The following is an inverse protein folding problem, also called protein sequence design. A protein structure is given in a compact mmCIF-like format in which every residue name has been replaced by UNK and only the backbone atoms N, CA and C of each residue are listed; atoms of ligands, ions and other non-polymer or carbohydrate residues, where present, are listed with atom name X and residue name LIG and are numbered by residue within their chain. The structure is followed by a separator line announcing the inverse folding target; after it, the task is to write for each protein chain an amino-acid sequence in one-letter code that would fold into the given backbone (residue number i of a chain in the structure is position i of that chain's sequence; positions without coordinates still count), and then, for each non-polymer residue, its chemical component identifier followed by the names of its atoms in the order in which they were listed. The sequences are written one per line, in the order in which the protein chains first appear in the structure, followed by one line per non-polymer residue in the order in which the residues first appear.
data_IF_921894094446
#
_entry.id   IF_921894094446
#
_cell.length_a   1.000
_cell.length_b   1.000
_cell.length_c   1.000
_cell.angle_alpha   90.00
_cell.angle_beta   90.00
_cell.angle_gamma   90.00
#
_symmetry.space_group_name_H-M   'P 1'
#
loop_
_entity.id
_entity.type
_entity.pdbx_description
1 polymer ?
#
# COMPACT_ATOMS: atom_id res chain seq x y z
N UNK A 1 -32.59 -7.66 -8.54
CA UNK A 1 -32.14 -8.15 -7.36
C UNK A 1 -31.59 -6.82 -6.72
N UNK A 2 -32.26 -6.19 -5.66
CA UNK A 2 -31.61 -4.94 -5.53
C UNK A 2 -30.54 -5.84 -4.05
N UNK A 3 -29.23 -4.92 -4.15
CA UNK A 3 -28.63 -5.52 -3.06
C UNK A 3 -28.40 -4.23 -2.25
N UNK A 4 -29.06 -4.63 -0.98
CA UNK A 4 -29.32 -3.88 0.05
C UNK A 4 -27.38 -3.94 0.67
N UNK A 5 -27.22 -2.83 0.12
CA UNK A 5 -25.34 -2.47 1.05
C UNK A 5 -25.62 -1.50 2.06
N UNK A 6 -25.58 -2.14 3.44
CA UNK A 6 -25.22 -1.26 4.30
C UNK A 6 -23.26 -0.99 4.29
N UNK A 7 -23.06 0.23 3.99
CA UNK A 7 -21.69 0.39 4.80
C UNK A 7 -21.57 0.27 6.60
N UNK A 8 -21.01 -0.89 6.73
CA UNK A 8 -20.69 -0.99 8.50
C UNK A 8 -19.65 0.26 8.85
N UNK A 9 -18.95 1.30 8.23
CA UNK A 9 -18.33 1.93 8.50
C UNK A 9 -19.21 3.35 8.88
N UNK A 10 -20.43 3.48 8.03
CA UNK A 10 -21.39 4.46 8.15
C UNK A 10 -22.30 4.33 9.33
N UNK A 11 -22.31 2.91 9.78
CA UNK A 11 -23.18 2.31 11.04
C UNK A 11 -22.46 2.85 12.09
N UNK A 12 -21.39 2.29 12.33
CA UNK A 12 -20.26 2.53 13.43
C UNK A 12 -19.76 4.10 13.47
N UNK A 13 -19.75 4.47 12.58
CA UNK A 13 -19.82 6.06 12.81
C UNK A 13 -20.99 6.54 13.29
N UNK A 14 -22.24 6.26 13.01
CA UNK A 14 -23.32 7.09 13.63
C UNK A 14 -24.04 6.45 15.21
N UNK A 15 -22.97 5.18 15.55
CA UNK A 15 -23.16 5.03 16.75
C UNK A 15 -22.68 5.79 17.57
N UNK A 16 -21.11 6.04 17.03
CA UNK A 16 -20.18 6.56 17.95
C UNK A 16 -20.59 8.45 18.64
N UNK A 17 -21.63 9.39 16.81
CA UNK A 17 -22.31 10.02 17.35
C UNK A 17 -23.26 10.43 17.92
N UNK A 18 -24.21 9.16 18.28
CA UNK A 18 -24.82 8.51 19.36
C UNK A 18 -24.66 8.53 20.68
N UNK A 19 -23.46 8.07 21.08
CA UNK A 19 -22.66 8.02 22.07
C UNK A 19 -22.52 9.16 22.55
N UNK A 20 -21.99 10.38 21.30
CA UNK A 20 -21.77 11.61 22.05
C UNK A 20 -22.89 12.24 22.41
N UNK A 21 -23.95 11.77 21.87
CA UNK A 21 -25.20 12.55 22.20
C UNK A 21 -25.69 12.04 23.31
N UNK A 22 -25.53 10.55 23.60
CA UNK A 22 -26.04 10.50 24.67
C UNK A 22 -24.93 11.38 26.31
N UNK A 23 -23.88 11.09 26.04
CA UNK A 23 -23.24 11.45 27.01
C UNK A 23 -23.59 13.10 27.42
N UNK A 24 -23.66 13.40 26.17
CA UNK A 24 -23.74 15.22 26.57
C UNK A 24 -25.24 15.55 27.21
N UNK A 25 -26.30 14.51 26.70
CA UNK A 25 -27.48 14.79 27.39
C UNK A 25 -27.14 13.66 29.00
N UNK A 26 -26.86 12.97 29.21
CA UNK A 26 -26.74 12.80 30.40
C UNK A 26 -25.86 14.37 31.56
N UNK A 27 -24.88 14.57 31.10
CA UNK A 27 -24.29 15.43 31.60
C UNK A 27 -25.43 17.02 31.94
N UNK A 28 -26.27 17.13 30.47
CA UNK A 28 -27.11 18.03 31.08
C UNK A 28 -28.08 17.96 31.48
N UNK A 29 -28.72 16.76 32.27
CA UNK A 29 -29.73 15.92 33.07
C UNK A 29 -28.93 15.94 34.45
N UNK A 30 -28.06 15.49 34.31
CA UNK A 30 -27.47 15.54 36.06
C UNK A 30 -26.88 17.18 36.22
N UNK A 31 -26.75 17.79 36.05
CA UNK A 31 -26.35 19.49 36.55
C UNK A 31 -27.55 20.20 36.35
N UNK A 32 -28.91 19.79 35.97
CA UNK A 32 -30.17 19.63 35.91
C UNK A 32 -30.65 19.35 37.20
N UNK A 33 -30.43 18.07 38.01
CA UNK A 33 -30.89 17.70 38.64
C UNK A 33 -30.89 18.64 40.36
N UNK A 34 -29.94 18.69 40.56
CA UNK A 34 -30.32 19.97 42.35
C UNK A 34 -31.21 20.82 41.86
N UNK A 35 -30.83 21.69 40.81
CA UNK A 35 -31.70 22.69 40.95
C UNK A 35 -33.47 22.77 40.48
N UNK A 36 -33.65 21.57 39.99
CA UNK A 36 -34.91 21.25 39.54
C UNK A 36 -36.22 20.46 40.87
N UNK A 37 -34.89 19.56 41.99
CA UNK A 37 -35.01 18.95 42.85
C UNK A 37 -35.52 19.59 44.29
N UNK A 38 -34.48 20.27 44.50
CA UNK A 38 -34.51 21.32 45.70
C UNK A 38 -35.02 22.72 45.38
N UNK A 39 -36.27 22.85 44.95
CA UNK A 39 -36.68 24.21 44.62
C UNK A 39 -37.22 24.85 46.24
N UNK A 40 -37.35 25.90 46.24
CA UNK A 40 -37.30 26.65 48.01
C UNK A 40 -39.01 26.86 47.49
N UNK A 41 -39.41 27.14 49.02
CA UNK A 41 -41.09 27.87 48.72
C UNK A 41 -40.49 29.83 48.62
N UNK A 42 -41.60 29.96 47.75
CA UNK A 42 -41.48 31.38 47.74
C UNK A 42 -41.25 32.41 49.08
N UNK A 43 -42.42 31.41 50.18
CA UNK A 43 -42.91 32.34 51.17
C UNK A 43 -43.11 30.99 52.13
N UNK A 44 -43.82 31.11 53.81
CA UNK A 44 -43.33 30.77 54.73
C UNK A 44 -45.44 30.27 54.22
N UNK A 45 -45.97 30.33 53.64
CA UNK A 45 -48.06 29.99 53.30
C UNK A 45 -47.31 28.69 53.20
N UNK A 46 -48.81 28.08 52.88
CA UNK A 46 -48.79 26.69 52.89
C UNK A 46 -49.11 26.23 50.92
N UNK A 47 -49.73 27.17 50.42
CA UNK A 47 -49.33 27.01 48.86
C UNK A 47 -48.19 27.27 47.81
N UNK A 48 -47.29 28.20 48.96
CA UNK A 48 -45.89 28.40 48.38
C UNK A 48 -45.10 26.94 48.43
N UNK A 49 -45.25 26.49 49.59
CA UNK A 49 -44.76 24.86 50.26
C UNK A 49 -45.17 23.86 49.48
N UNK A 50 -46.75 23.67 48.91
CA UNK A 50 -47.04 23.04 48.09
C UNK A 50 -46.55 22.86 46.72
N UNK A 51 -46.59 24.36 46.35
CA UNK A 51 -45.92 24.47 44.70
C UNK A 51 -44.68 24.21 44.85
N UNK A 52 -44.12 24.12 45.62
CA UNK A 52 -42.47 23.77 45.88
C UNK A 52 -42.18 22.52 45.66
N UNK A 53 -43.24 22.00 46.74
CA UNK A 53 -43.15 20.65 46.19
C UNK A 53 -43.66 19.80 45.43
N UNK A 54 -44.46 19.92 44.02
CA UNK A 54 -44.90 19.52 43.69
C UNK A 54 -43.95 20.06 42.37
N UNK A 55 -42.92 20.83 42.15
CA UNK A 55 -41.83 21.35 41.27
C UNK A 55 -40.53 20.21 41.60
N UNK A 56 -40.33 20.01 43.43
CA UNK A 56 -39.84 18.79 43.40
C UNK A 56 -39.76 17.94 42.79
N UNK A 57 -40.92 17.11 43.06
CA UNK A 57 -41.88 15.88 42.99
C UNK A 57 -41.38 15.36 41.28
N UNK A 58 -41.64 16.82 40.59
CA UNK A 58 -41.83 16.29 38.91
C UNK A 58 -40.34 16.59 38.34
N UNK A 59 -39.58 17.28 39.14
CA UNK A 59 -38.03 17.20 38.96
C UNK A 59 -37.48 15.31 39.55
N UNK A 60 -38.01 14.92 40.21
CA UNK A 60 -37.51 13.57 40.53
C UNK A 60 -38.14 12.65 39.49
N UNK A 61 -39.66 12.48 38.91
CA UNK A 61 -40.10 11.94 38.30
C UNK A 61 -39.31 12.08 36.78
N UNK A 62 -38.69 13.35 36.39
CA UNK A 62 -37.90 13.65 35.35
C UNK A 62 -36.70 12.92 35.26
N UNK A 63 -35.85 12.60 35.82
CA UNK A 63 -34.79 11.93 36.84
C UNK A 63 -34.94 10.99 36.43
N UNK A 64 -36.06 10.04 37.30
CA UNK A 64 -35.98 8.75 36.96
C UNK A 64 -36.38 8.32 35.43
N UNK A 65 -37.18 9.09 34.63
CA UNK A 65 -37.42 8.84 33.39
C UNK A 65 -36.22 8.85 32.23
N UNK A 66 -35.54 9.89 32.49
CA UNK A 66 -34.06 10.20 32.16
C UNK A 66 -33.19 9.00 32.36
N UNK A 67 -33.26 8.38 33.53
CA UNK A 67 -32.50 7.52 33.80
C UNK A 67 -32.51 5.98 33.09
N UNK A 68 -33.93 5.71 32.79
CA UNK A 68 -34.39 4.85 31.62
C UNK A 68 -34.16 5.01 30.72
N UNK A 69 -34.20 6.15 30.07
CA UNK A 69 -33.73 6.69 28.57
C UNK A 69 -32.53 6.14 28.33
N UNK A 70 -31.33 6.89 29.51
CA UNK A 70 -30.28 6.60 29.34
C UNK A 70 -29.49 5.32 29.07
N UNK A 71 -30.55 4.31 30.00
CA UNK A 71 -29.83 2.82 29.63
C UNK A 71 -30.36 1.98 28.39
N UNK A 72 -31.58 2.89 27.37
CA UNK A 72 -32.40 2.21 26.59
C UNK A 72 -31.65 3.02 25.27
N UNK A 73 -30.75 4.05 25.50
CA UNK A 73 -29.86 5.03 24.39
C UNK A 73 -28.83 3.85 24.84
N UNK A 74 -28.32 3.48 25.47
CA UNK A 74 -27.00 2.76 25.61
C UNK A 74 -27.45 1.26 25.08
N UNK A 75 -28.79 0.97 25.25
CA UNK A 75 -28.70 -0.64 24.46
C UNK A 75 -28.59 -0.33 23.11
N UNK A 76 -29.67 0.33 22.41
CA UNK A 76 -29.52 1.29 21.35
C UNK A 76 -28.28 1.21 20.68
N UNK A 77 -27.15 1.87 21.16
CA UNK A 77 -25.85 2.26 20.68
C UNK A 77 -25.17 0.84 20.81
N UNK A 78 -25.40 -0.20 21.66
CA UNK A 78 -24.55 -1.50 21.46
C UNK A 78 -25.33 -1.85 21.07
N UNK A 79 -26.47 -2.01 20.11
CA UNK A 79 -27.08 -3.24 19.52
C UNK A 79 -26.58 -2.30 18.02
N UNK A 80 -26.70 -1.43 17.59
CA UNK A 80 -26.21 -0.54 16.55
C UNK A 80 -24.28 -1.15 16.45
N UNK A 81 -23.44 -0.76 17.39
CA UNK A 81 -22.32 -1.16 17.32
C UNK A 81 -22.03 -2.67 16.77
N UNK A 82 -22.49 -3.54 18.09
CA UNK A 82 -23.03 -4.90 17.58
C UNK A 82 -23.29 -5.79 16.39
N UNK A 83 -24.07 -4.17 15.51
CA UNK A 83 -24.56 -4.93 14.33
C UNK A 83 -23.73 -4.76 13.28
N UNK A 84 -22.88 -3.61 13.06
CA UNK A 84 -21.86 -3.09 12.46
C UNK A 84 -20.33 -3.93 12.60
N UNK A 85 -20.23 -4.44 13.76
CA UNK A 85 -19.32 -5.24 13.95
C UNK A 85 -19.38 -6.80 13.51
N UNK A 86 -20.38 -7.32 13.32
CA UNK A 86 -20.64 -8.44 12.81
C UNK A 86 -20.75 -8.50 11.55
N UNK A 87 -21.37 -7.55 10.52
CA UNK A 87 -21.47 -7.23 9.23
C UNK A 87 -20.01 -7.27 8.25
N UNK A 88 -19.48 -6.49 9.68
CA UNK A 88 -17.59 -6.16 9.12
C UNK A 88 -17.04 -7.72 9.01
N UNK A 89 -17.13 -8.10 10.31
CA UNK A 89 -16.70 -9.37 10.63
C UNK A 89 -17.41 -10.70 9.59
N UNK A 90 -18.26 -10.59 9.22
CA UNK A 90 -18.70 -11.63 7.93
C UNK A 90 -18.28 -11.20 6.46
N UNK A 91 -18.07 -9.93 6.17
CA UNK A 91 -17.14 -9.72 5.15
C UNK A 91 -15.82 -10.32 4.78
N UNK A 92 -15.15 -10.10 6.31
CA UNK A 92 -13.51 -10.67 6.21
C UNK A 92 -14.04 -11.99 6.23
N UNK A 93 -14.68 -12.97 7.03
CA UNK A 93 -15.20 -14.27 6.62
C UNK A 93 -14.65 -14.84 5.58
N UNK A 94 -15.47 -13.88 4.63
CA UNK A 94 -16.49 -14.39 3.29
C UNK A 94 -14.39 -14.20 2.27
N UNK A 95 -14.36 -12.97 2.66
CA UNK A 95 -12.93 -12.87 1.85
C UNK A 95 -12.35 -13.75 1.90
N UNK A 96 -11.73 -14.31 3.33
CA UNK A 96 -10.60 -15.06 3.89
C UNK A 96 -11.18 -16.71 3.44
N UNK A 97 -12.31 -16.80 3.21
CA UNK A 97 -12.86 -18.38 2.57
C UNK A 97 -12.60 -18.39 0.95
N UNK A 98 -12.59 -16.84 0.56
CA UNK A 98 -12.50 -16.76 -1.04
C UNK A 98 -10.76 -17.03 -1.51
N UNK A 99 -9.80 -16.26 -0.29
CA UNK A 99 -8.59 -16.65 -0.61
C UNK A 99 -8.02 -17.95 -0.54
N UNK A 100 -8.38 -18.62 0.62
CA UNK A 100 -8.55 -20.18 0.82
C UNK A 100 -9.11 -20.80 -0.70
N UNK A 101 -9.74 -20.90 -0.80
CA UNK A 101 -10.60 -21.46 -2.88
C UNK A 101 -9.74 -20.78 -3.68
N UNK A 102 -9.47 -19.80 -3.58
CA UNK A 102 -8.31 -19.92 -5.08
C UNK A 102 -7.22 -19.75 -4.51
N UNK A 103 -6.53 -20.04 -3.68
CA UNK A 103 -5.00 -20.91 -3.38
C UNK A 103 -5.58 -22.30 -3.65
N UNK A 104 -6.41 -23.23 -3.27
CA UNK A 104 -6.33 -24.56 -3.41
C UNK A 104 -6.45 -24.94 -4.88
N UNK A 105 -7.56 -24.07 -5.62
CA UNK A 105 -7.69 -24.35 -7.06
C UNK A 105 -6.21 -23.88 -7.85
N UNK A 106 -5.55 -23.03 -7.64
CA UNK A 106 -4.38 -22.80 -7.56
C UNK A 106 -2.92 -23.65 -7.75
N UNK A 107 -2.92 -24.23 -6.49
CA UNK A 107 -2.21 -25.20 -5.93
C UNK A 107 -3.08 -26.61 -7.07
N UNK A 108 -4.02 -26.87 -6.81
CA UNK A 108 -4.45 -27.99 -7.97
C UNK A 108 -3.74 -28.04 -9.73
N UNK A 109 -4.27 -26.38 -9.60
CA UNK A 109 -3.51 -26.27 -11.35
C UNK A 109 -2.18 -26.20 -11.61
N UNK A 110 -1.06 -25.95 -10.91
CA UNK A 110 0.01 -25.73 -10.39
C UNK A 110 0.68 -27.15 -10.65
N UNK A 111 -0.10 -27.96 -9.70
CA UNK A 111 1.03 -28.88 -8.93
C UNK A 111 1.70 -29.72 -10.11
N UNK A 112 0.79 -30.38 -11.51
CA UNK A 112 1.65 -30.44 -12.42
C UNK A 112 2.85 -29.82 -12.86
N UNK A 113 2.51 -28.89 -13.37
CA UNK A 113 3.60 -27.92 -13.78
C UNK A 113 5.03 -27.87 -12.84
N UNK A 114 4.67 -27.72 -11.63
CA UNK A 114 6.06 -27.29 -10.78
C UNK A 114 6.24 -28.72 -10.21
N UNK A 115 5.45 -30.07 -10.25
CA UNK A 115 6.69 -31.59 -10.42
C UNK A 115 7.30 -31.64 -11.85
N UNK A 116 7.05 -31.07 -12.49
CA UNK A 116 7.15 -31.38 -13.90
C UNK A 116 8.50 -30.51 -14.50
N UNK A 117 8.22 -29.29 -13.85
CA UNK A 117 8.90 -27.73 -14.84
C UNK A 117 9.43 -26.65 -13.27
N UNK A 118 9.10 -27.14 -11.91
CA UNK A 118 10.04 -26.40 -11.03
C UNK A 118 9.24 -25.00 -11.00
N UNK A 119 7.97 -24.92 -12.00
CA UNK A 119 7.25 -23.43 -12.01
C UNK A 119 6.32 -23.91 -11.71
N UNK A 120 5.19 -22.93 -11.78
CA UNK A 120 3.59 -22.49 -11.72
C UNK A 120 3.08 -22.78 -13.05
N UNK A 121 2.12 -23.22 -13.37
CA UNK A 121 1.35 -22.69 -15.04
C UNK A 121 0.91 -20.96 -14.82
N UNK A 122 -0.03 -20.73 -13.50
CA UNK A 122 -0.22 -19.29 -13.23
C UNK A 122 0.34 -18.99 -11.96
N UNK A 123 0.58 -17.83 -11.95
CA UNK A 123 1.19 -17.18 -10.54
C UNK A 123 2.26 -16.31 -10.71
N UNK A 124 2.14 -15.07 -10.08
CA UNK A 124 3.59 -14.35 -9.97
C UNK A 124 4.57 -15.02 -9.14
N UNK A 125 5.85 -14.24 -9.81
CA UNK A 125 7.29 -14.42 -9.39
C UNK A 125 7.22 -14.68 -8.12
N UNK A 126 7.76 -15.42 -6.94
CA UNK A 126 8.29 -14.89 -5.61
C UNK A 126 9.17 -13.64 -5.67
N UNK A 127 8.64 -12.13 -4.72
CA UNK A 127 9.49 -10.86 -4.49
C UNK A 127 10.64 -11.48 -3.81
N UNK A 128 11.67 -10.98 -4.09
CA UNK A 128 12.95 -11.28 -3.49
C UNK A 128 12.74 -10.01 -2.10
N UNK A 129 13.60 -11.07 -1.37
CA UNK A 129 13.31 -10.51 0.10
C UNK A 129 14.35 -9.38 0.23
N UNK A 130 13.46 -8.05 0.78
CA UNK A 130 14.06 -6.77 1.56
C UNK A 130 15.69 -7.00 2.00
N UNK A 131 16.71 -6.17 1.72
CA UNK A 131 17.64 -5.54 2.00
C UNK A 131 18.73 -7.18 2.18
N UNK A 132 18.37 -8.15 0.97
CA UNK A 132 19.24 -9.05 0.81
C UNK A 132 19.77 -9.33 -0.41
N UNK A 133 19.65 -8.16 -1.20
CA UNK A 133 19.70 -8.15 -2.99
C UNK A 133 19.10 -9.69 -3.89
N UNK A 134 18.25 -10.49 -2.68
CA UNK A 134 17.83 -11.22 -3.68
C UNK A 134 16.97 -10.96 -4.89
N UNK A 135 17.41 -12.02 -5.77
CA UNK A 135 16.35 -12.02 -7.26
C UNK A 135 15.09 -12.24 -6.91
N UNK A 136 14.05 -11.72 -7.97
CA UNK A 136 12.53 -11.97 -7.98
C UNK A 136 12.22 -13.27 -8.34
N UNK A 137 11.61 -14.29 -8.16
CA UNK A 137 11.59 -15.07 -9.05
C UNK A 137 10.68 -15.20 -10.37
N UNK A 138 10.89 -16.30 -11.00
CA UNK A 138 10.38 -16.05 -12.38
C UNK A 138 8.17 -16.24 -12.41
N UNK A 139 7.56 -15.67 -13.11
CA UNK A 139 5.91 -16.20 -13.01
C UNK A 139 6.25 -17.19 -13.57
N UNK A 140 5.12 -17.24 -13.45
CA UNK A 140 3.90 -18.41 -14.07
C UNK A 140 4.19 -18.88 -15.30
N UNK A 141 4.37 -19.78 -16.04
CA UNK A 141 4.63 -20.51 -17.54
C UNK A 141 3.42 -19.78 -18.66
N UNK A 142 2.45 -19.51 -18.16
CA UNK A 142 1.18 -19.33 -19.05
C UNK A 142 1.12 -17.41 -18.75
N UNK A 143 0.63 -17.18 -17.06
CA UNK A 143 0.24 -16.46 -16.78
C UNK A 143 1.06 -16.04 -15.78
N UNK A 144 1.52 -14.84 -15.51
CA UNK A 144 2.41 -14.53 -14.47
C UNK A 144 3.51 -13.29 -14.53
N UNK A 145 3.28 -12.60 -14.00
CA UNK A 145 4.19 -11.31 -13.63
C UNK A 145 5.62 -11.81 -13.11
N UNK A 146 6.41 -11.08 -13.45
CA UNK A 146 8.02 -11.96 -12.64
C UNK A 146 7.74 -10.90 -11.36
N UNK A 147 8.54 -11.72 -10.36
CA UNK A 147 8.71 -11.42 -8.68
C UNK A 147 9.51 -10.08 -9.02
N UNK A 148 9.43 -9.32 -8.07
CA UNK A 148 10.54 -7.92 -7.88
C UNK A 148 11.82 -8.25 -6.63
N UNK A 149 12.80 -7.53 -7.48
CA UNK A 149 14.22 -8.05 -6.79
C UNK A 149 14.01 -7.35 -5.49
N UNK A 150 14.53 -7.81 -4.38
CA UNK A 150 14.64 -7.45 -3.36
C UNK A 150 16.20 -6.04 -3.17
N UNK A 151 15.64 -5.35 -2.17
CA UNK A 151 16.71 -4.35 -2.20
C UNK A 151 17.85 -4.83 -1.49
N UNK A 152 19.11 -4.07 -1.87
CA UNK A 152 20.60 -4.89 -1.61
C UNK A 152 20.45 -3.99 0.37
N UNK A 153 21.66 -4.72 1.27
CA UNK A 153 21.83 -4.44 2.61
C UNK A 153 23.08 -3.09 2.32
N UNK A 154 23.30 -2.47 3.32
CA UNK A 154 24.36 -1.45 3.18
C UNK A 154 25.10 -1.72 1.87
N UNK A 155 25.50 -0.55 1.07
CA UNK A 155 26.45 -1.00 0.18
C UNK A 155 26.59 -2.45 -0.77
N UNK A 156 24.99 -3.05 -0.77
CA UNK A 156 25.63 -4.40 -1.42
C UNK A 156 24.12 -4.10 -2.42
N UNK A 157 24.61 -4.91 -3.87
CA UNK A 157 23.64 -4.69 -4.98
C UNK A 157 21.84 -4.83 -4.34
N UNK A 158 20.96 -4.31 -5.31
CA UNK A 158 20.08 -4.67 -5.41
C UNK A 158 19.48 -6.07 -6.22
N UNK A 159 18.50 -6.67 -5.77
CA UNK A 159 18.57 -8.03 -6.60
C UNK A 159 17.27 -7.46 -7.83
N UNK A 160 17.62 -8.35 -8.86
CA UNK A 160 16.82 -8.58 -10.42
C UNK A 160 15.81 -8.67 -10.02
N UNK A 161 14.66 -7.80 -10.91
CA UNK A 161 13.49 -8.35 -10.98
C UNK A 161 13.10 -9.68 -11.77
N UNK A 162 12.75 -10.78 -11.87
CA UNK A 162 12.22 -11.90 -12.20
C UNK A 162 11.47 -11.91 -13.55
N UNK A 163 11.59 -12.79 -14.54
CA UNK A 163 11.00 -12.62 -15.49
C UNK A 163 9.18 -13.00 -15.71
N UNK A 164 8.78 -12.59 -16.42
CA UNK A 164 7.35 -12.65 -16.16
C UNK A 164 7.15 -14.04 -17.58
N UNK A 165 5.80 -14.75 -17.66
CA UNK A 165 5.39 -16.08 -18.34
C UNK A 165 5.46 -15.64 -19.77
N UNK A 166 4.33 -16.43 -20.43
CA UNK A 166 3.62 -16.37 -22.29
C UNK A 166 3.19 -15.20 -22.13
N UNK A 167 2.17 -14.51 -20.70
CA UNK A 167 1.40 -13.20 -20.64
C UNK A 167 2.13 -13.04 -19.07
N UNK A 168 2.41 -11.40 -19.05
CA UNK A 168 2.65 -10.61 -17.68
C UNK A 168 3.67 -9.79 -17.95
N UNK A 169 3.98 -8.85 -16.76
CA UNK A 169 5.15 -7.42 -16.85
C UNK A 169 6.20 -8.32 -16.07
N UNK A 170 7.10 -7.77 -16.14
CA UNK A 170 8.58 -8.36 -15.62
C UNK A 170 8.29 -7.87 -14.34
N UNK A 171 9.79 -8.06 -13.48
CA UNK A 171 9.58 -7.59 -12.24
C UNK A 171 10.26 -6.64 -11.97
N UNK A 172 10.03 -5.85 -10.88
CA UNK A 172 10.96 -4.39 -11.32
C UNK A 172 12.64 -5.06 -10.54
N UNK A 173 13.33 -4.52 -10.67
CA UNK A 173 14.92 -4.18 -10.03
C UNK A 173 14.44 -3.98 -8.60
N UNK A 174 15.26 -4.19 -7.76
CA UNK A 174 15.40 -3.94 -6.68
C UNK A 174 16.29 -2.82 -6.46
N UNK A 175 16.24 -2.06 -5.62
CA UNK A 175 17.12 -1.01 -5.22
C UNK A 175 18.64 -1.35 -4.34
N UNK A 176 19.67 -0.59 -4.91
CA UNK A 176 21.29 -0.71 -4.29
C UNK A 176 21.04 -0.56 -2.91
N UNK A 177 21.88 -0.28 -2.10
CA UNK A 177 21.99 -0.06 -1.03
C UNK A 177 22.47 0.88 -0.75
N UNK A 178 22.10 2.12 0.05
CA UNK A 178 22.94 3.16 0.76
C UNK A 178 24.06 2.86 1.39
N UNK A 179 24.82 3.70 1.48
CA UNK A 179 25.99 3.21 2.58
C UNK A 179 27.05 4.06 2.93
N UNK A 180 27.10 4.66 4.07
CA UNK A 180 27.77 5.39 5.10
C UNK A 180 29.06 5.26 5.54
N UNK A 181 29.75 3.68 5.18
CA UNK A 181 31.09 3.85 5.49
C UNK A 181 31.89 4.18 4.45
N UNK A 182 33.45 4.66 4.89
CA UNK A 182 34.17 5.20 4.36
C UNK A 182 35.10 4.05 3.57
N UNK A 183 35.00 4.79 1.97
CA UNK A 183 35.13 3.97 1.15
C UNK A 183 34.36 2.93 0.04
N UNK A 184 33.16 3.15 0.89
CA UNK A 184 32.44 2.00 0.16
C UNK A 184 31.37 2.78 -0.58
N UNK A 185 31.31 2.70 -2.19
CA UNK A 185 30.55 2.54 -2.98
C UNK A 185 29.16 2.75 -2.61
N UNK A 186 28.18 3.25 -2.88
CA UNK A 186 26.66 2.83 -3.46
C UNK A 186 26.53 1.41 -3.72
N UNK A 187 25.74 0.64 -3.31
CA UNK A 187 25.09 -0.34 -4.39
C UNK A 187 24.73 -0.35 -5.06
N UNK A 188 25.00 -1.10 -6.63
CA UNK A 188 24.15 -1.18 -7.68
C UNK A 188 22.82 -1.74 -7.71
N UNK A 189 22.17 -0.34 -8.45
CA UNK A 189 20.19 -1.13 -8.95
C UNK A 189 20.67 -2.08 -9.36
N UNK A 190 19.48 -3.20 -9.02
CA UNK A 190 19.13 -4.53 -9.91
C UNK A 190 18.67 -4.82 -10.99
N UNK A 191 18.78 -4.99 -12.13
CA UNK A 191 17.96 -5.00 -13.28
C UNK A 191 16.67 -4.84 -13.24
N UNK A 192 15.71 -4.66 -14.47
CA UNK A 192 14.16 -5.23 -14.39
C UNK A 192 14.10 -6.23 -14.98
N UNK A 193 13.22 -7.19 -14.82
CA UNK A 193 12.57 -8.33 -15.27
C UNK A 193 12.19 -8.52 -16.57
N UNK A 194 12.39 -9.39 -17.48
CA UNK A 194 11.67 -9.02 -18.89
C UNK A 194 10.25 -9.51 -18.67
N UNK A 195 9.64 -9.06 -19.73
CA UNK A 195 8.40 -9.22 -19.99
C UNK A 195 8.06 -10.21 -20.24
N UNK A 196 6.39 -10.48 -20.55
CA UNK A 196 5.73 -11.95 -21.42
C UNK A 196 6.57 -12.26 -22.55
N UNK A 197 6.50 -12.99 -23.10
CA UNK A 197 6.87 -13.52 -24.46
C UNK A 197 6.03 -12.98 -25.54
N UNK A 198 5.07 -13.52 -24.90
CA UNK A 198 3.45 -12.84 -25.74
C UNK A 198 3.24 -11.29 -25.95
N UNK A 199 3.21 -11.13 -24.62
CA UNK A 199 2.64 -9.79 -23.96
C UNK A 199 2.93 -9.31 -22.64
N UNK A 200 3.77 -8.39 -22.89
CA UNK A 200 3.99 -8.09 -21.00
C UNK A 200 4.88 -7.04 -21.48
N UNK A 201 4.95 -5.80 -20.77
CA UNK A 201 5.93 -5.23 -20.37
C UNK A 201 7.15 -5.71 -19.75
N UNK A 202 8.27 -5.09 -20.28
CA UNK A 202 9.56 -4.97 -19.22
C UNK A 202 9.70 -4.45 -18.28
N UNK A 203 10.14 -4.54 -16.90
CA UNK A 203 10.11 -4.27 -15.27
C UNK A 203 10.92 -3.25 -15.35
N UNK A 204 11.14 -2.45 -14.35
CA UNK A 204 11.63 -1.21 -14.48
C UNK A 204 13.04 -1.43 -13.78
N UNK A 205 13.98 -0.91 -13.31
CA UNK A 205 15.51 -1.26 -13.10
C UNK A 205 15.73 -0.63 -11.91
N UNK A 206 16.45 -1.24 -11.09
CA UNK A 206 16.08 -0.28 -9.74
C UNK A 206 17.27 0.68 -9.42
N UNK A 207 16.71 1.39 -8.72
CA UNK A 207 17.63 3.15 -8.68
C UNK A 207 19.19 2.30 -7.51
N UNK A 208 20.17 2.82 -7.85
CA UNK A 208 21.35 3.05 -7.14
C UNK A 208 21.36 3.23 -5.62
N UNK A 209 22.42 2.48 -4.71
CA UNK A 209 22.40 3.22 -3.82
C UNK A 209 23.16 4.21 -3.14
N UNK A 210 22.87 5.75 -2.65
CA UNK A 210 23.51 6.32 -2.26
C UNK A 210 25.17 6.30 -1.38
N UNK A 211 25.97 6.71 -1.67
CA UNK A 211 27.34 6.97 -0.66
C UNK A 211 27.65 8.35 0.02
N UNK A 212 28.26 8.39 0.81
CA UNK A 212 28.03 9.64 1.63
C UNK A 212 29.77 10.31 1.20
N UNK A 213 31.11 9.28 0.73
CA UNK A 213 32.12 9.73 0.77
C UNK A 213 33.15 8.90 -0.62
N UNK A 214 32.07 8.21 -0.91
CA UNK A 214 32.69 7.04 -2.02
C UNK A 214 31.64 7.24 -3.09
N UNK A 215 31.98 6.42 -4.30
CA UNK A 215 30.56 6.29 -5.72
C UNK A 215 29.51 6.21 -5.24
N UNK A 216 28.19 7.02 -5.72
CA UNK A 216 27.02 6.32 -6.19
C UNK A 216 26.73 4.70 -6.71
N UNK A 217 25.84 4.24 -6.41
CA UNK A 217 25.38 2.66 -6.82
C UNK A 217 24.85 3.48 -8.27
N UNK A 218 25.59 2.27 -9.37
CA UNK A 218 24.87 2.77 -10.30
C UNK A 218 23.18 2.49 -10.49
N UNK A 219 22.49 3.32 -11.47
CA UNK A 219 21.36 2.52 -11.67
C UNK A 219 21.11 1.18 -12.27
N UNK A 220 19.94 0.28 -12.13
CA UNK A 220 19.84 -1.24 -13.20
C UNK A 220 18.93 -0.71 -14.56
N UNK A 221 19.54 -1.58 -15.17
CA UNK A 221 18.94 -1.28 -16.48
C UNK A 221 17.22 -1.82 -16.42
N UNK A 222 16.81 -1.13 -17.03
CA UNK A 222 15.20 -1.39 -17.50
C UNK A 222 15.12 -2.93 -18.29
N UNK A 223 14.18 -3.78 -17.72
CA UNK A 223 13.39 -5.06 -18.65
C UNK A 223 13.20 -4.68 -20.03
N UNK A 224 13.64 -5.62 -20.96
CA UNK A 224 12.94 -5.66 -22.08
C UNK A 224 11.42 -6.57 -22.33
N UNK A 225 10.64 -5.94 -23.50
CA UNK A 225 9.59 -6.86 -24.16
C UNK A 225 9.80 -7.45 -24.73
N UNK A 226 9.33 -8.22 -25.32
CA UNK A 226 9.41 -9.46 -26.45
C UNK A 226 8.87 -9.39 -27.31
N UNK A 227 7.34 -9.80 -28.06
CA UNK A 227 6.94 -9.18 -28.71
C UNK A 227 6.02 -8.25 -29.23
N UNK A 228 5.43 -8.16 -27.72
CA UNK A 228 4.11 -6.89 -28.06
C UNK A 228 4.38 -6.67 -26.14
N UNK A 229 4.83 -4.97 -25.66
CA UNK A 229 4.94 -4.45 -24.78
C UNK A 229 5.94 -3.15 -24.64
N UNK A 230 5.91 -2.85 -23.61
CA UNK A 230 6.81 -1.09 -23.79
C UNK A 230 8.01 -2.27 -22.98
N UNK A 231 9.22 -1.25 -23.57
CA UNK A 231 10.76 -1.62 -22.24
C UNK A 231 10.07 -0.91 -20.85
N UNK A 232 11.02 -1.73 -20.12
CA UNK A 232 10.87 -0.77 -18.30
C UNK A 232 12.13 0.29 -18.41
N UNK A 233 11.76 1.18 -18.22
CA UNK A 233 12.39 2.40 -17.71
C UNK A 233 13.65 1.92 -16.90
N UNK A 234 14.86 2.71 -17.09
CA UNK A 234 16.53 2.31 -16.10
C UNK A 234 15.69 2.81 -15.15
N UNK A 235 16.88 2.40 -14.07
CA UNK A 235 16.98 3.44 -12.68
C UNK A 235 17.58 4.22 -12.80
N UNK A 236 17.44 5.34 -11.89
CA UNK A 236 18.70 6.45 -11.15
C UNK A 236 19.56 6.07 -10.92
N UNK A 237 20.56 6.53 -11.01
CA UNK A 237 21.76 6.78 -10.40
C UNK A 237 22.03 6.93 -9.25
N UNK A 238 22.54 6.43 -7.86
CA UNK A 238 22.76 6.63 -6.83
C UNK A 238 23.78 8.47 -6.60
N UNK A 239 22.85 8.57 -5.83
CA UNK A 239 23.95 10.21 -5.14
C UNK A 239 24.61 9.90 -4.34
N UNK A 240 25.31 10.74 -4.35
CA UNK A 240 26.57 11.49 -3.33
C UNK A 240 26.59 12.94 -2.05
N UNK A 241 26.80 12.55 -1.58
CA UNK A 241 26.50 14.39 -0.45
C UNK A 241 27.42 14.43 -0.11
N UNK A 242 28.95 14.04 0.02
CA UNK A 242 30.09 14.37 0.34
C UNK A 242 31.31 14.66 -0.86
N UNK A 243 31.41 15.94 -1.27
CA UNK A 243 32.40 16.57 -1.94
C UNK A 243 34.02 15.80 -1.72
N UNK A 244 34.23 15.00 -2.29
CA UNK A 244 35.50 13.94 -2.34
C UNK A 244 36.04 14.32 -4.13
N UNK A 245 37.52 15.12 -3.76
CA UNK A 245 37.80 14.47 -5.22
C UNK A 245 37.93 13.40 -6.29
N UNK A 246 37.62 13.03 -7.21
CA UNK A 246 37.60 12.01 -8.06
C UNK A 246 36.40 10.88 -7.65
N UNK A 247 35.58 11.51 -6.82
CA UNK A 247 34.18 10.64 -6.25
C UNK A 247 33.37 11.49 -7.12
N UNK A 248 32.25 10.85 -7.46
CA UNK A 248 31.03 11.05 -8.85
C UNK A 248 29.69 10.10 -8.15
N UNK A 249 28.60 10.57 -8.27
CA UNK A 249 27.27 9.95 -8.75
C UNK A 249 27.60 9.21 -9.78
N UNK A 250 26.08 8.06 -9.27
CA UNK A 250 25.74 6.92 -9.78
C UNK A 250 25.43 6.98 -11.15
N UNK A 251 25.70 6.18 -12.13
CA UNK A 251 25.42 6.64 -13.26
C UNK A 251 24.01 5.76 -13.62
N UNK A 252 22.92 6.44 -14.40
CA UNK A 252 21.53 6.30 -14.81
C UNK A 252 21.52 4.60 -15.73
N UNK A 253 20.90 3.38 -14.88
CA UNK A 253 20.87 2.76 -16.11
C UNK A 253 19.77 2.92 -17.29
N UNK A 254 20.28 2.14 -18.57
CA UNK A 254 19.66 1.89 -19.63
C UNK A 254 18.34 2.06 -19.27
N UNK A 255 17.05 2.39 -20.31
CA UNK A 255 15.95 1.65 -20.58
C UNK A 255 15.81 0.64 -21.07
N UNK A 256 15.05 -0.12 -20.85
CA UNK A 256 14.97 -1.57 -21.46
C UNK A 256 14.23 -1.43 -23.10
N UNK A 257 14.26 -2.20 -23.79
CA UNK A 257 13.52 -2.15 -25.64
C UNK A 257 12.31 -3.03 -25.35
N UNK A 258 11.58 -1.65 -26.15
CA UNK A 258 10.26 -2.57 -26.51
C UNK A 258 10.01 -3.85 -27.08
N UNK A 259 8.58 -4.63 -27.34
CA UNK A 259 8.64 -6.27 -27.87
C UNK A 259 8.84 -5.61 -29.24
N UNK A 260 9.00 -6.55 -30.04
CA UNK A 260 9.41 -6.66 -31.59
C UNK A 260 8.47 -5.64 -32.33
N UNK A 261 7.41 -6.33 -32.06
CA UNK A 261 6.19 -5.67 -33.49
C UNK A 261 5.91 -4.20 -32.62
N UNK A 262 5.32 -3.80 -31.45
CA UNK A 262 4.78 -3.19 -31.14
C UNK A 262 4.74 -2.91 -29.74
N UNK A 263 5.40 -1.64 -29.64
CA UNK A 263 5.99 -0.97 -27.81
C UNK A 263 6.94 0.17 -28.01
N UNK A 264 6.81 0.97 -27.03
CA UNK A 264 7.51 2.13 -26.72
C UNK A 264 9.06 1.63 -26.18
N UNK A 265 9.92 1.99 -26.21
CA UNK A 265 11.51 2.11 -25.40
C UNK A 265 11.07 2.60 -24.43
N UNK A 266 12.15 1.85 -22.85
CA UNK A 266 11.87 2.61 -21.68
C UNK A 266 12.79 3.48 -21.55
N UNK A 267 12.68 4.70 -21.09
CA UNK A 267 13.28 5.63 -21.02
C UNK A 267 14.53 5.45 -20.25
N UNK A 268 15.74 5.94 -20.20
CA UNK A 268 17.01 5.94 -19.66
C UNK A 268 17.16 6.22 -18.12
N UNK A 269 17.92 5.72 -17.20
CA UNK A 269 17.55 6.34 -15.65
C UNK A 269 18.26 7.90 -15.37
N UNK A 270 17.96 8.78 -14.63
CA UNK A 270 18.95 9.78 -14.30
C UNK A 270 20.42 9.34 -13.76
N UNK A 271 21.71 10.38 -13.98
CA UNK A 271 22.64 9.91 -13.30
C UNK A 271 22.37 10.47 -12.04
N UNK A 272 23.70 9.88 -11.20
CA UNK A 272 23.32 10.42 -9.53
C UNK A 272 23.83 11.80 -9.67
N UNK A 273 23.34 12.83 -8.62
CA UNK A 273 24.12 14.04 -8.19
C UNK A 273 25.24 13.98 -7.69
N UNK A 274 26.41 14.78 -8.83
CA UNK A 274 27.78 15.11 -8.71
C UNK A 274 28.57 14.23 -9.91
N UNK A 275 27.82 14.42 -11.37
CA UNK A 275 28.47 14.28 -12.30
C UNK A 275 28.50 12.70 -12.60
N UNK A 276 26.93 12.26 -12.36
CA UNK A 276 26.84 10.44 -12.72
C UNK A 276 25.99 10.96 -14.23
N UNK A 277 26.36 10.48 -14.92
CA UNK A 277 25.76 10.38 -16.44
C UNK A 277 24.45 9.68 -16.67
N UNK A 278 23.60 10.51 -17.41
CA UNK A 278 22.77 9.64 -17.09
C UNK A 278 22.46 8.51 -18.42
N UNK A 279 21.47 7.48 -18.23
CA UNK A 279 21.42 6.05 -19.25
C UNK A 279 20.66 6.44 -20.44
N UNK A 280 20.78 5.72 -21.07
CA UNK A 280 20.22 5.81 -22.90
C UNK A 280 18.69 5.01 -22.73
N UNK A 281 17.86 5.43 -23.16
CA UNK A 281 16.77 4.91 -23.73
C UNK A 281 16.58 3.99 -24.44
N UNK A 282 15.66 2.85 -24.46
CA UNK A 282 15.52 1.59 -25.33
C UNK A 282 14.55 2.17 -26.53
N UNK A 283 14.96 1.25 -27.59
CA UNK A 283 14.36 1.20 -29.01
C UNK A 283 12.84 0.43 -28.37
N UNK A 284 11.70 1.00 -29.84
CA UNK A 284 10.61 0.86 -29.93
C UNK A 284 10.55 -0.26 -31.02
N UNK A 285 9.25 -0.76 -30.93
CA UNK A 285 8.76 -1.96 -31.78
C UNK A 285 8.72 -1.50 -33.50
N UNK A 286 8.92 -2.03 -34.33
CA UNK A 286 9.06 -2.55 -35.45
C UNK A 286 8.05 -1.86 -36.10
N UNK A 287 6.48 -1.86 -35.84
CA UNK A 287 5.15 -1.50 -36.62
C UNK A 287 5.32 -0.29 -36.03
N UNK A 288 5.10 0.04 -34.59
CA UNK A 288 4.52 0.71 -33.67
C UNK A 288 4.91 0.73 -32.30
N UNK A 289 5.44 2.46 -32.49
CA UNK A 289 6.23 2.72 -30.62
C UNK A 289 7.14 3.85 -30.61
N UNK A 290 7.49 4.71 -30.21
CA UNK A 290 8.59 5.44 -29.81
C UNK A 290 10.26 5.23 -28.92
N UNK A 291 10.99 5.24 -29.35
CA UNK A 291 12.33 5.43 -28.62
C UNK A 291 11.94 6.30 -27.30
N UNK A 292 12.91 5.29 -26.18
CA UNK A 292 12.55 6.08 -24.74
C UNK A 292 13.74 7.49 -24.90
N UNK A 293 13.36 8.53 -24.13
CA UNK A 293 14.89 8.95 -23.84
C UNK A 293 15.72 9.02 -23.19
N UNK A 294 16.83 9.73 -23.06
CA UNK A 294 18.08 9.66 -22.87
C UNK A 294 17.52 9.84 -20.76
N UNK A 295 18.18 9.36 -20.07
CA UNK A 295 18.50 9.88 -18.58
C UNK A 295 19.21 11.61 -18.62
N UNK A 296 19.06 12.47 -17.77
CA UNK A 296 19.99 13.48 -17.49
C UNK A 296 21.32 13.20 -16.86
N UNK A 297 22.35 14.13 -16.70
CA UNK A 297 23.31 14.04 -16.26
C UNK A 297 23.02 14.69 -14.68
N UNK A 298 23.53 14.26 -13.75
CA UNK A 298 23.55 14.79 -12.25
C UNK A 298 24.79 15.22 -11.90
#
# INVERSE_FOLDING_TARGET
MSFFATTPEAVAAAAADLAGIGSNFREATASAAAPTTTVLAAAEDEVSVAVAALFGASGEQYQAWTARFAAFHDQFVGALSGGAAAYSGAEATNEGLLNVLADDFLSVINAPTEALLGRPLIGNGADGAANTGQNGGAGGILFGNGGKGGSGAAGQAGGNGGPAGLWGVGGTGGRGGATIAVGANGGAGGTGGTGGWLFGAGGTGGGGGASLLANGGSGGAGGAALLFGHGGAGGAGGAISGQVAGVVGGAGGAGGNAGLLVGGGGNGGNGGFLGGSGGLGGKHGLLLGHDGANGANG
#
